data_IF_300953760136
#
_entry.id   IF_300953760136
#
_cell.length_a   1.000
_cell.length_b   1.000
_cell.length_c   1.000
_cell.angle_alpha   90.00
_cell.angle_beta   90.00
_cell.angle_gamma   90.00
#
_symmetry.space_group_name_H-M   'P 1'
#
loop_
_entity.id
_entity.type
_entity.pdbx_description
1 polymer ?
#
# COMPACT_ATOMS: atom_id res chain seq x y z
N UNK A 1 5.86 4.20 7.61
CA UNK A 1 5.47 5.29 8.39
C UNK A 1 5.85 5.03 9.82
N UNK A 2 4.45 4.01 10.41
CA UNK A 2 3.97 3.78 12.09
C UNK A 2 5.53 3.54 12.73
N UNK A 3 6.89 2.76 12.19
CA UNK A 3 7.79 2.64 13.32
C UNK A 3 8.35 3.83 13.05
N UNK A 4 8.31 5.30 13.08
CA UNK A 4 8.81 6.13 13.30
C UNK A 4 8.09 7.08 14.35
N UNK A 5 7.33 5.92 14.96
CA UNK A 5 6.49 6.53 16.47
C UNK A 5 6.71 4.99 17.14
N UNK A 6 7.43 5.54 18.62
CA UNK A 6 8.13 4.56 20.02
C UNK A 6 6.86 3.94 20.16
N UNK A 7 5.94 4.42 20.77
CA UNK A 7 4.99 3.55 21.01
C UNK A 7 4.22 2.21 20.42
N UNK A 8 4.55 2.39 18.71
CA UNK A 8 4.33 1.39 18.15
C UNK A 8 4.97 -0.42 18.00
N UNK A 9 5.87 0.10 18.62
CA UNK A 9 6.87 -0.89 18.57
C UNK A 9 7.00 -1.90 18.93
N UNK A 10 6.12 -2.31 20.18
CA UNK A 10 5.82 -3.15 20.84
C UNK A 10 4.71 -4.40 20.33
N UNK A 11 4.14 -3.60 18.75
CA UNK A 11 2.91 -4.05 18.72
C UNK A 11 3.43 -5.21 17.33
N UNK A 12 2.76 -6.08 17.19
CA UNK A 12 2.55 -6.88 15.91
C UNK A 12 1.37 -6.05 14.72
N UNK A 13 2.14 -5.54 13.67
CA UNK A 13 1.20 -4.97 12.94
C UNK A 13 0.54 -6.30 12.06
N UNK A 14 -0.62 -6.11 11.43
CA UNK A 14 -1.80 -6.51 10.89
C UNK A 14 -2.35 -5.40 9.59
N UNK A 15 -2.31 -6.33 8.04
CA UNK A 15 -2.85 -5.14 7.30
C UNK A 15 -4.08 -6.02 6.80
N UNK A 16 -5.38 -5.37 6.61
CA UNK A 16 -6.85 -6.10 6.59
C UNK A 16 -7.58 -5.25 5.73
N UNK A 17 -8.49 -5.38 5.07
CA UNK A 17 -8.89 -5.17 3.81
C UNK A 17 -10.07 -4.02 4.29
N UNK A 18 -10.84 -4.30 5.37
CA UNK A 18 -11.84 -3.62 5.92
C UNK A 18 -13.04 -3.65 5.02
N UNK A 19 -13.13 -4.65 4.47
CA UNK A 19 -14.07 -5.35 3.40
C UNK A 19 -15.44 -5.05 3.07
N UNK A 20 -16.26 -4.00 2.92
CA UNK A 20 -17.46 -4.08 2.43
C UNK A 20 -18.29 -4.61 1.58
N UNK A 21 -17.73 -5.09 0.80
CA UNK A 21 -18.14 -5.49 -0.75
C UNK A 21 -16.94 -6.80 -1.11
N UNK A 22 -17.56 -7.57 -2.10
CA UNK A 22 -16.60 -8.60 -2.35
C UNK A 22 -15.41 -8.24 -3.11
N UNK A 23 -15.73 -7.31 -4.09
CA UNK A 23 -14.57 -6.83 -4.58
C UNK A 23 -13.47 -5.50 -3.57
N UNK A 24 -13.57 -5.85 -2.59
CA UNK A 24 -12.43 -5.37 -2.10
C UNK A 24 -12.06 -6.27 -1.36
N UNK A 25 -12.44 -7.56 -0.79
CA UNK A 25 -12.14 -8.60 -0.16
C UNK A 25 -10.67 -8.29 -0.47
N UNK A 26 -9.37 -8.69 0.52
CA UNK A 26 -8.24 -9.07 0.45
C UNK A 26 -7.26 -8.05 -0.05
N UNK A 27 -7.92 -6.90 -0.50
CA UNK A 27 -6.97 -5.44 -0.97
C UNK A 27 -5.80 -5.14 0.16
N UNK A 28 -6.25 -5.38 1.27
CA UNK A 28 -4.78 -5.54 2.14
C UNK A 28 -5.03 -6.91 3.03
N UNK A 29 -3.96 -7.71 3.20
CA UNK A 29 -3.75 -8.99 3.78
C UNK A 29 -2.47 -9.40 4.56
N UNK A 30 -2.40 -10.32 5.25
CA UNK A 30 -1.39 -10.67 6.56
C UNK A 30 -0.94 -11.88 5.64
N UNK A 31 0.54 -12.39 5.30
CA UNK A 31 1.00 -13.73 5.18
C UNK A 31 1.54 -14.13 6.56
N UNK A 32 0.51 -15.34 7.12
CA UNK A 32 1.10 -15.97 8.63
C UNK A 32 2.01 -17.39 8.11
N UNK A 33 2.95 -17.31 9.00
CA UNK A 33 3.54 -18.23 9.21
C UNK A 33 3.26 -19.42 10.11
N UNK A 34 2.26 -20.46 9.97
CA UNK A 34 1.76 -21.50 10.76
C UNK A 34 1.51 -22.67 10.84
N UNK A 35 1.94 -23.49 11.89
CA UNK A 35 1.39 -25.24 11.64
C UNK A 35 0.44 -25.80 11.09
N UNK A 36 -0.86 -24.98 11.14
CA UNK A 36 -2.17 -25.57 10.63
C UNK A 36 -3.22 -24.14 10.37
N UNK A 37 -4.22 -24.37 9.93
CA UNK A 37 -5.26 -23.34 9.87
C UNK A 37 -6.36 -22.83 11.05
N UNK A 38 -5.58 -22.67 12.08
CA UNK A 38 -6.61 -22.19 13.01
C UNK A 38 -6.33 -21.39 14.15
N UNK A 39 -7.39 -20.48 15.09
CA UNK A 39 -7.22 -19.28 15.65
C UNK A 39 -6.00 -19.16 16.39
N UNK A 40 -5.91 -20.44 17.05
CA UNK A 40 -4.50 -20.68 18.09
C UNK A 40 -3.53 -20.45 16.96
N UNK A 41 -3.08 -20.49 16.08
CA UNK A 41 -1.98 -20.38 15.04
C UNK A 41 -1.97 -19.12 14.97
N UNK A 42 -2.88 -18.30 14.41
CA UNK A 42 -3.26 -16.90 14.40
C UNK A 42 -2.58 -16.22 15.67
N UNK A 43 -3.24 -16.46 16.28
CA UNK A 43 -2.92 -15.68 17.81
C UNK A 43 -1.30 -15.82 18.21
N UNK A 44 -0.41 -17.47 18.21
CA UNK A 44 0.22 -17.13 18.38
C UNK A 44 1.35 -16.55 16.63
N UNK A 45 0.88 -16.25 16.22
CA UNK A 45 1.62 -15.61 15.01
C UNK A 45 1.50 -14.15 15.38
N UNK A 46 0.30 -13.58 16.02
CA UNK A 46 0.55 -12.23 16.24
C UNK A 46 1.19 -12.04 17.58
N UNK A 47 1.30 -13.03 18.86
CA UNK A 47 2.19 -13.09 19.61
C UNK A 47 3.83 -13.30 19.69
N UNK A 48 4.09 -13.65 18.10
CA UNK A 48 5.47 -14.36 17.70
C UNK A 48 5.68 -15.30 18.91
N UNK A 49 4.67 -16.50 18.79
CA UNK A 49 4.96 -17.39 19.98
C UNK A 49 5.41 -18.98 19.42
N UNK A 50 6.36 -19.81 19.67
CA UNK A 50 6.98 -20.81 19.20
C UNK A 50 7.58 -20.80 17.72
N UNK A 51 8.12 -20.12 17.57
CA UNK A 51 8.32 -19.88 15.74
C UNK A 51 7.29 -19.12 14.87
N UNK A 52 5.96 -19.52 15.44
CA UNK A 52 4.77 -18.87 14.36
C UNK A 52 4.92 -17.26 14.62
N UNK A 53 4.56 -16.52 13.55
CA UNK A 53 4.86 -14.76 13.25
C UNK A 53 4.14 -14.34 11.51
N UNK A 54 3.51 -13.45 12.08
CA UNK A 54 3.29 -12.39 10.39
C UNK A 54 4.63 -12.78 9.93
N UNK A 55 4.86 -13.02 8.35
CA UNK A 55 5.70 -13.18 7.92
C UNK A 55 6.19 -12.04 6.90
N UNK A 56 5.12 -11.45 6.25
CA UNK A 56 4.58 -10.23 5.72
C UNK A 56 3.36 -9.84 5.84
N UNK A 57 3.03 -8.57 5.37
CA UNK A 57 1.59 -7.65 5.75
C UNK A 57 2.38 -6.92 3.92
N UNK A 58 0.47 -6.97 3.25
CA UNK A 58 0.36 -6.75 1.94
C UNK A 58 -0.99 -5.37 1.99
N UNK A 59 -0.85 -4.42 1.53
CA UNK A 59 -2.01 -3.52 1.76
C UNK A 59 -1.08 -2.29 0.10
N UNK A 60 -2.24 -1.31 0.71
CA UNK A 60 -2.20 -0.55 -0.29
C UNK A 60 -1.13 0.74 -0.06
N UNK A 61 -0.15 1.02 -1.30
CA UNK A 61 0.63 2.53 -0.83
C UNK A 61 0.12 3.53 -0.31
N UNK A 62 0.58 3.37 0.82
CA UNK A 62 -0.23 4.83 1.37
C UNK A 62 -0.57 6.25 1.10
N UNK A 63 0.32 6.66 -0.06
CA UNK A 63 0.37 7.55 -1.37
C UNK A 63 -1.30 7.78 -1.92
N UNK A 64 -1.39 6.67 -1.90
CA UNK A 64 -2.76 6.18 -2.74
C UNK A 64 -4.23 6.84 -1.99
N UNK A 65 -3.82 6.99 -0.80
CA UNK A 65 -5.16 7.42 -0.22
C UNK A 65 -5.18 8.92 -0.07
N UNK A 66 -6.76 9.08 -0.40
CA UNK A 66 -7.45 9.94 -0.22
C UNK A 66 -7.13 11.27 0.64
N UNK A 67 -6.35 10.80 1.66
CA UNK A 67 -6.08 12.35 2.79
C UNK A 67 -4.44 11.84 3.07
N UNK A 68 -4.01 11.59 2.19
CA UNK A 68 -2.33 11.29 2.08
C UNK A 68 -1.11 12.67 2.89
N UNK A 69 -1.57 13.52 1.69
CA UNK A 69 -0.53 14.80 2.04
C UNK A 69 -1.77 15.73 2.49
N UNK A 70 -1.44 16.61 2.86
CA UNK A 70 -2.33 18.03 3.07
C UNK A 70 -2.91 18.85 2.14
N UNK A 71 -3.59 19.90 2.09
CA UNK A 71 -4.57 19.90 1.48
C UNK A 71 -5.17 21.52 1.54
N UNK A 72 -5.04 21.87 1.13
CA UNK A 72 -5.05 23.94 1.16
C UNK A 72 -6.63 23.71 0.36
N UNK A 73 -8.01 24.19 1.38
CA UNK A 73 -9.36 24.81 0.77
C UNK A 73 -9.25 25.92 -0.06
N UNK A 74 -8.06 26.80 -0.08
CA UNK A 74 -8.20 28.16 -0.49
C UNK A 74 -7.98 27.82 -1.82
N UNK A 75 -6.58 27.38 -1.80
CA UNK A 75 -6.33 27.10 -3.44
C UNK A 75 -6.30 25.87 -3.88
N UNK A 76 -7.14 24.91 -3.39
CA UNK A 76 -7.33 23.18 -3.76
C UNK A 76 -6.18 22.49 -4.41
N UNK A 77 -5.47 22.73 -3.38
CA UNK A 77 -3.50 22.50 -3.79
C UNK A 77 -3.70 21.32 -2.86
N UNK A 78 -2.91 20.13 -3.20
CA UNK A 78 -2.06 18.96 -2.22
C UNK A 78 -0.57 19.63 -2.08
N UNK A 79 -0.44 20.01 -0.69
CA UNK A 79 0.82 20.50 -0.47
C UNK A 79 1.74 19.54 -0.75
N UNK A 80 2.95 19.94 -1.32
CA UNK A 80 4.35 19.50 -1.90
C UNK A 80 5.61 19.51 -1.17
N UNK A 81 5.67 20.40 -0.45
CA UNK A 81 6.22 20.52 0.53
C UNK A 81 7.21 19.83 1.66
N UNK A 82 7.92 19.79 2.11
CA UNK A 82 8.73 19.21 3.04
C UNK A 82 7.96 19.28 4.50
N UNK A 83 7.86 17.63 4.81
CA UNK A 83 6.51 17.62 6.14
C UNK A 83 7.23 18.52 7.54
N UNK A 84 6.72 17.96 8.48
CA UNK A 84 5.27 18.43 8.19
C UNK A 84 4.47 19.95 7.71
N UNK A 85 3.52 19.68 6.80
CA UNK A 85 3.22 21.32 6.02
C UNK A 85 1.65 21.65 6.54
N UNK A 86 1.64 22.86 7.25
CA UNK A 86 0.47 23.29 8.17
C UNK A 86 -0.27 24.69 7.72
N UNK A 87 0.85 25.08 6.64
CA UNK A 87 0.44 26.44 5.70
C UNK A 87 0.81 26.44 4.11
N UNK A 88 -0.16 26.56 3.66
CA UNK A 88 -0.07 26.85 2.64
C UNK A 88 0.74 28.32 1.91
N UNK A 89 1.44 27.56 0.54
CA UNK A 89 2.00 28.41 -0.29
C UNK A 89 1.38 30.12 -0.12
N UNK A 90 0.11 30.01 -0.55
CA UNK A 90 -1.05 30.98 -0.63
C UNK A 90 -1.21 31.47 0.69
N UNK A 91 -0.10 31.49 1.96
CA UNK A 91 -0.67 31.86 2.99
C UNK A 91 -1.58 31.36 4.10
N UNK A 92 -2.55 30.99 3.35
CA UNK A 92 -3.56 30.03 3.70
C UNK A 92 -3.81 28.79 5.27
N UNK A 93 -3.91 29.32 6.38
CA UNK A 93 -4.04 27.72 7.37
C UNK A 93 -5.38 27.23 7.12
N UNK A 94 -6.23 27.19 6.65
CA UNK A 94 -7.42 26.60 6.23
C UNK A 94 -6.79 25.42 5.25
N UNK A 95 -6.83 24.24 5.99
CA UNK A 95 -6.00 23.24 5.42
C UNK A 95 -6.60 21.98 6.39
N UNK A 96 -6.88 20.80 5.08
CA UNK A 96 -7.19 19.25 5.49
C UNK A 96 -5.61 18.78 5.94
N UNK A 97 -5.55 18.77 7.05
CA UNK A 97 -4.56 17.93 7.46
C UNK A 97 -4.00 16.69 7.09
N UNK A 98 -3.07 15.88 6.10
CA UNK A 98 -2.73 14.58 5.56
C UNK A 98 -2.09 13.64 6.48
N UNK A 99 -2.48 12.23 6.42
CA UNK A 99 -2.31 11.47 7.46
C UNK A 99 -0.98 11.51 7.63
N UNK A 100 0.00 11.45 6.25
CA UNK A 100 1.57 11.74 6.30
C UNK A 100 1.72 12.59 7.14
N UNK A 101 1.42 14.09 7.10
CA UNK A 101 2.20 14.91 7.76
C UNK A 101 1.40 14.96 8.98
N UNK A 102 0.22 14.48 9.57
CA UNK A 102 0.09 14.40 11.05
C UNK A 102 0.96 13.16 11.92
N UNK A 103 1.13 11.95 10.78
CA UNK A 103 2.65 11.08 11.80
C UNK A 103 3.72 12.14 11.74
N UNK A 104 3.85 12.82 10.91
CA UNK A 104 5.44 13.13 10.93
C UNK A 104 5.20 14.85 11.96
N UNK A 105 4.36 15.05 12.43
CA UNK A 105 4.46 15.95 13.41
C UNK A 105 4.55 15.45 15.21
N UNK A 106 3.83 14.05 15.09
CA UNK A 106 3.86 12.74 16.12
C UNK A 106 5.29 12.25 16.53
N UNK A 107 5.85 11.95 15.29
CA UNK A 107 7.02 11.16 14.90
C UNK A 107 8.33 11.12 16.40
N UNK A 108 8.19 10.03 17.12
CA UNK A 108 9.93 10.18 17.65
C UNK A 108 10.64 10.38 17.16
N UNK A 109 10.86 9.35 15.63
CA UNK A 109 12.02 9.46 15.11
C UNK A 109 11.74 10.40 13.78
N UNK A 110 13.61 10.69 12.79
CA UNK A 110 13.08 10.95 11.98
C UNK A 110 13.13 10.44 10.79
N UNK A 111 13.61 9.32 10.96
CA UNK A 111 13.34 7.53 10.15
C UNK A 111 12.94 6.68 10.88
N UNK A 112 12.03 5.66 9.86
CA UNK A 112 11.64 4.24 10.41
C UNK A 112 12.99 3.57 11.33
N UNK A 113 12.66 3.48 12.37
CA UNK A 113 13.22 2.59 13.48
C UNK A 113 12.84 0.58 13.42
N UNK A 114 12.56 0.08 12.89
CA UNK A 114 12.02 -1.17 12.52
C UNK A 114 12.50 -2.01 13.61
N UNK A 115 11.68 -2.76 15.22
CA UNK A 115 12.44 -3.72 15.87
C UNK A 115 13.02 -4.78 15.26
N UNK A 116 13.17 -5.92 15.85
CA UNK A 116 14.37 -7.06 15.36
C UNK A 116 13.13 -7.81 14.65
N UNK A 117 12.80 -8.25 13.68
CA UNK A 117 12.06 -9.57 13.26
C UNK A 117 10.50 -8.35 13.15
N UNK A 118 10.96 -7.37 12.52
CA UNK A 118 9.76 -6.28 11.91
C UNK A 118 9.23 -6.79 10.80
N UNK A 119 7.94 -7.19 10.04
CA UNK A 119 7.77 -8.06 8.92
C UNK A 119 7.49 -7.28 8.21
N UNK A 120 8.09 -7.00 6.44
CA UNK A 120 7.97 -6.44 6.00
C UNK A 120 6.76 -5.83 5.11
N UNK A 121 6.34 -5.03 4.95
CA UNK A 121 5.29 -4.17 4.06
C UNK A 121 5.05 -4.08 2.85
N UNK A 122 4.51 -5.14 2.19
CA UNK A 122 4.61 -5.27 0.65
C UNK A 122 3.44 -4.40 -0.57
N UNK A 123 3.68 -3.37 -0.34
CA UNK A 123 2.19 -2.85 -0.71
C UNK A 123 1.81 -3.50 -2.37
N UNK A 124 0.65 -3.43 -2.53
CA UNK A 124 -0.25 -3.92 -4.10
C UNK A 124 -1.00 -2.84 -4.48
N UNK A 125 -1.43 -2.96 -5.73
CA UNK A 125 -2.69 -2.31 -6.25
C UNK A 125 -2.97 -3.29 -6.69
N UNK A 126 -4.84 -3.17 -6.66
CA UNK A 126 -5.76 -4.17 -7.08
C UNK A 126 -5.83 -4.45 -8.12
N UNK A 127 -6.12 -4.88 -8.99
CA UNK A 127 -5.79 -5.13 -10.69
C UNK A 127 -6.67 -3.81 -11.19
N UNK A 128 -8.01 -4.13 -10.79
CA UNK A 128 -8.96 -2.93 -10.90
C UNK A 128 -8.39 -1.37 -11.20
N UNK A 129 -7.32 -1.19 -10.22
CA UNK A 129 -7.05 -0.07 -9.85
C UNK A 129 -5.98 0.48 -11.08
N UNK A 130 -5.51 -0.69 -11.55
CA UNK A 130 -3.90 -0.38 -12.70
C UNK A 130 -4.35 0.12 -13.80
N UNK A 131 -4.11 1.46 -13.90
CA UNK A 131 -3.93 2.38 -15.45
C UNK A 131 -4.22 1.61 -16.47
N UNK A 132 -4.59 1.50 -17.36
CA UNK A 132 -5.00 0.73 -18.80
C UNK A 132 -5.03 -0.74 -18.48
N UNK A 133 -5.16 -0.98 -17.31
CA UNK A 133 -5.53 -2.22 -17.21
C UNK A 133 -7.20 -2.36 -17.90
N UNK A 134 -7.82 -2.75 -18.79
CA UNK A 134 -9.45 -2.81 -19.43
C UNK A 134 -9.89 -3.75 -18.67
N UNK A 135 -10.92 -4.06 -19.18
CA UNK A 135 -11.84 -5.68 -17.98
C UNK A 135 -11.33 -6.78 -18.94
N UNK A 136 -11.27 -6.42 -20.21
CA UNK A 136 -10.94 -7.74 -21.10
C UNK A 136 -9.92 -8.40 -20.66
N UNK A 137 -8.68 -7.83 -20.80
CA UNK A 137 -7.52 -8.08 -20.45
C UNK A 137 -7.29 -7.98 -18.61
N UNK A 138 -8.05 -7.72 -17.79
CA UNK A 138 -8.30 -8.11 -16.92
C UNK A 138 -8.82 -9.57 -16.55
N UNK A 139 -10.34 -10.03 -17.14
CA UNK A 139 -10.60 -11.17 -17.22
C UNK A 139 -9.47 -12.39 -17.83
N UNK A 140 -8.87 -11.99 -18.99
CA UNK A 140 -7.99 -12.67 -19.28
C UNK A 140 -7.07 -13.19 -18.59
N UNK A 141 -6.46 -12.25 -17.89
CA UNK A 141 -5.25 -12.50 -16.57
C UNK A 141 -6.08 -13.35 -15.45
N UNK A 142 -7.48 -13.07 -15.19
CA UNK A 142 -7.58 -13.88 -13.82
C UNK A 142 -8.10 -15.17 -14.31
N UNK A 143 -8.52 -15.37 -15.62
CA UNK A 143 -8.92 -17.08 -16.30
C UNK A 143 -7.54 -18.07 -16.06
N UNK A 144 -6.30 -17.15 -15.72
CA UNK A 144 -5.51 -18.69 -15.77
C UNK A 144 -4.21 -18.30 -14.37
N UNK A 145 -4.99 -17.43 -13.77
CA UNK A 145 -4.61 -17.75 -12.32
C UNK A 145 -5.48 -17.82 -10.85
N UNK A 146 -5.33 -18.68 -10.12
CA UNK A 146 -5.93 -19.51 -8.82
C UNK A 146 -7.09 -18.25 -8.40
N UNK A 147 -5.84 -16.81 -8.05
CA UNK A 147 -6.13 -15.86 -7.69
C UNK A 147 -5.81 -14.66 -8.13
N UNK A 148 -5.74 -13.17 -7.63
CA UNK A 148 -5.71 -12.05 -7.72
C UNK A 148 -4.21 -12.08 -7.03
N UNK A 149 -4.26 -12.32 -5.65
CA UNK A 149 -3.00 -12.75 -4.92
C UNK A 149 -1.63 -13.57 -5.91
N UNK A 150 -2.41 -14.59 -6.56
CA UNK A 150 -1.10 -15.81 -7.24
C UNK A 150 -0.71 -14.63 -8.09
N UNK A 151 -1.85 -13.85 -8.84
CA UNK A 151 -1.36 -13.47 -10.27
C UNK A 151 -0.38 -11.94 -9.62
N UNK A 152 -0.52 -11.60 -8.84
CA UNK A 152 0.08 -10.20 -8.26
C UNK A 152 1.56 -10.96 -7.48
N UNK A 153 1.47 -11.87 -7.45
CA UNK A 153 2.78 -12.33 -6.60
C UNK A 153 3.83 -13.23 -7.27
N UNK A 154 3.12 -14.28 -7.75
CA UNK A 154 3.66 -15.53 -7.98
C UNK A 154 3.93 -15.26 -9.45
N UNK A 155 2.79 -15.06 -10.84
CA UNK A 155 2.64 -15.15 -12.22
C UNK A 155 4.02 -14.16 -12.38
N UNK A 156 4.41 -15.28 -14.01
CA UNK A 156 5.66 -14.41 -14.27
C UNK A 156 5.55 -13.57 -15.12
N UNK A 157 6.20 -12.70 -15.48
CA UNK A 157 6.03 -11.32 -15.62
C UNK A 157 5.87 -11.06 -17.01
N UNK A 158 6.82 -12.04 -18.08
CA UNK A 158 6.65 -12.72 -19.12
C UNK A 158 5.29 -12.82 -19.73
N UNK A 159 4.46 -13.57 -18.81
CA UNK A 159 3.22 -13.86 -19.19
C UNK A 159 2.16 -13.06 -19.43
N UNK A 160 2.43 -12.33 -17.97
CA UNK A 160 1.72 -11.11 -18.04
C UNK A 160 1.89 -10.03 -19.05
N UNK A 161 2.76 -10.04 -19.60
CA UNK A 161 3.04 -8.90 -21.00
C UNK A 161 2.36 -9.69 -22.17
N UNK A 162 2.48 -10.97 -22.27
CA UNK A 162 2.19 -11.57 -23.40
C UNK A 162 0.23 -11.56 -23.48
N UNK A 163 -0.12 -11.28 -22.18
CA UNK A 163 -1.51 -11.43 -22.03
C UNK A 163 -2.23 -10.06 -22.00
N UNK A 164 -1.80 -8.66 -21.44
CA UNK A 164 -2.01 -7.87 -20.73
C UNK A 164 -0.93 -6.35 -21.92
N UNK A 165 0.26 -6.62 -22.31
CA UNK A 165 0.76 -6.18 -23.20
C UNK A 165 1.88 -5.55 -21.77
N UNK A 166 3.22 -5.16 -22.35
CA UNK A 166 4.01 -4.55 -21.66
C UNK A 166 4.01 -3.51 -20.52
N UNK A 167 3.10 -2.68 -20.63
CA UNK A 167 2.75 -1.47 -20.04
C UNK A 167 2.56 -2.15 -18.46
N UNK A 168 1.34 -2.80 -18.98
CA UNK A 168 0.99 -3.47 -17.36
C UNK A 168 1.87 -4.72 -17.02
N UNK A 169 2.69 -5.16 -17.68
CA UNK A 169 3.99 -6.18 -17.30
C UNK A 169 4.56 -4.85 -16.58
N UNK A 170 5.07 -4.15 -16.95
CA UNK A 170 6.28 -3.14 -16.61
C UNK A 170 5.40 -2.10 -15.19
N UNK A 171 3.96 -1.90 -15.07
CA UNK A 171 3.70 -2.30 -13.18
C UNK A 171 3.72 -2.97 -12.76
N UNK A 172 2.93 -3.78 -12.92
CA UNK A 172 2.91 -4.88 -11.68
C UNK A 172 4.66 -5.49 -11.78
N UNK A 173 5.65 -5.27 -12.61
CA UNK A 173 6.83 -5.37 -12.14
C UNK A 173 7.58 -4.61 -11.01
N UNK A 174 6.85 -3.12 -11.41
CA UNK A 174 7.57 -2.25 -10.99
C UNK A 174 6.88 -2.04 -9.44
N UNK A 175 5.73 -2.54 -9.23
CA UNK A 175 4.76 -3.00 -7.96
C UNK A 175 5.32 -3.69 -7.14
N UNK A 176 5.48 -4.84 -7.91
CA UNK A 176 6.54 -6.19 -6.75
C UNK A 176 8.08 -5.91 -6.65
N UNK A 177 8.08 -4.97 -7.32
CA UNK A 177 9.47 -4.70 -6.38
C UNK A 177 9.65 -2.91 -5.72
N UNK A 178 8.10 -3.02 -5.09
CA UNK A 178 8.36 -1.77 -4.52
C UNK A 178 8.57 -0.15 -5.32
N UNK A 179 8.50 -0.14 -6.43
CA UNK A 179 9.34 1.30 -7.08
C UNK A 179 8.19 1.70 -8.53
N UNK A 180 6.49 1.73 -7.69
CA UNK A 180 5.89 2.51 -8.64
C UNK A 180 5.79 3.92 -8.22
N UNK A 181 5.91 4.50 -8.98
CA UNK A 181 5.50 6.24 -9.36
C UNK A 181 4.14 6.38 -8.99
N UNK A 182 3.95 7.10 -8.11
CA UNK A 182 2.28 7.52 -7.52
C UNK A 182 2.81 8.79 -7.53
N UNK A 183 1.41 9.69 -8.05
CA UNK A 183 1.26 11.23 -7.17
C UNK A 183 0.49 11.03 -6.26
N UNK A 184 1.00 11.11 -5.07
CA UNK A 184 0.11 10.79 -3.84
C UNK A 184 -1.19 12.12 -3.67
N UNK A 185 -2.15 11.23 -2.91
CA UNK A 185 -3.35 11.56 -2.80
C UNK A 185 -3.86 12.85 -1.61
N UNK A 186 -4.79 13.70 -1.61
CA UNK A 186 -5.02 14.81 -0.51
C UNK A 186 -6.28 15.91 -0.42
N UNK A 187 -6.44 15.82 0.27
CA UNK A 187 -7.87 16.76 0.44
C UNK A 187 -9.73 15.84 -0.30
N UNK A 188 -9.21 14.55 0.49
CA UNK A 188 -10.50 13.80 -0.15
C UNK A 188 -10.19 13.30 -1.37
N UNK A 189 -9.18 13.50 -2.69
CA UNK A 189 -8.68 13.28 -3.80
C UNK A 189 -7.57 11.78 -3.76
N UNK A 190 -8.20 10.38 -3.98
CA UNK A 190 -7.45 9.73 -4.42
C UNK A 190 -5.79 9.98 -4.84
N UNK A 191 -4.55 9.30 -4.52
CA UNK A 191 -3.72 9.50 -5.24
C UNK A 191 -3.66 8.40 -6.00
N UNK A 192 -2.80 8.52 -7.18
CA UNK A 192 -2.87 7.59 -8.73
C UNK A 192 -1.62 6.74 -9.03
N UNK A 193 -1.70 5.75 -9.32
CA UNK A 193 -0.28 4.98 -10.11
C UNK A 193 -0.33 5.76 -11.49
N UNK A 194 0.86 6.08 -11.56
CA UNK A 194 0.96 7.04 -13.24
C UNK A 194 1.36 5.71 -13.95
N UNK A 195 1.35 6.25 -15.13
CA UNK A 195 1.26 5.29 -16.31
C UNK A 195 3.45 5.08 -17.04
N UNK A 196 4.05 5.92 -16.15
CA UNK A 196 5.45 5.97 -16.68
C UNK A 196 6.18 4.77 -15.83
N UNK A 197 5.70 3.87 -15.31
CA UNK A 197 6.31 3.00 -14.42
C UNK A 197 7.23 1.88 -15.92
N UNK A 198 7.15 2.03 -16.89
CA UNK A 198 7.65 1.26 -17.64
C UNK A 198 9.06 1.56 -18.23
N UNK A 199 9.62 2.32 -17.70
CA UNK A 199 11.24 2.87 -17.68
C UNK A 199 12.18 2.31 -16.56
N UNK A 200 12.66 0.95 -16.52
CA UNK A 200 13.82 0.41 -16.42
C UNK A 200 13.59 -1.35 -16.28
#
# INVERSE_FOLDING_TARGET
MADTLAETRGFTFLSNSDAHSGGNVAREYNLFQVRDKSFKEIKYSIEGKEGRRVAANYGMDPRLGKYHRTFCLDCNTIMSKPEPVLQCDCGSSNVVTGVYDRIMQIRNYEQPRHPIGRPPYNYRVPLKDIPGLGPVAMQKLMSCAESEIELLEKTPVDWIEKVAGPGIAGIIKSMRAQRLNISPGGGGKYGKVLKNNSND
#
